data_IF_721657498124
#
_entry.id   IF_721657498124
#
_cell.length_a   1.000
_cell.length_b   1.000
_cell.length_c   1.000
_cell.angle_alpha   90.00
_cell.angle_beta   90.00
_cell.angle_gamma   90.00
#
_symmetry.space_group_name_H-M   'P 1'
#
loop_
_entity.id
_entity.type
_entity.pdbx_description
1 polymer ?
#
# COMPACT_ATOMS: atom_id res chain seq x y z
N UNK A 1 -37.38 -42.55 -45.43
CA UNK A 1 -38.16 -41.36 -45.65
C UNK A 1 -37.69 -40.65 -44.49
N UNK A 2 -37.17 -39.53 -44.58
CA UNK A 2 -37.35 -38.47 -43.67
C UNK A 2 -36.66 -38.52 -42.48
N UNK A 3 -35.38 -38.01 -42.25
CA UNK A 3 -34.97 -37.09 -42.59
C UNK A 3 -34.76 -35.30 -41.00
N UNK A 4 -33.66 -35.17 -40.60
CA UNK A 4 -33.71 -34.25 -39.70
C UNK A 4 -32.04 -34.15 -39.45
N UNK A 5 -31.41 -33.28 -40.31
CA UNK A 5 -30.50 -32.61 -39.73
C UNK A 5 -30.46 -31.60 -38.67
N UNK A 6 -29.36 -31.74 -38.22
CA UNK A 6 -29.54 -29.99 -37.47
C UNK A 6 -27.69 -29.65 -37.35
N UNK A 7 -27.83 -28.50 -37.71
CA UNK A 7 -26.72 -27.57 -37.80
C UNK A 7 -25.94 -27.79 -36.47
N UNK A 8 -24.51 -27.43 -36.86
CA UNK A 8 -23.06 -26.69 -35.89
C UNK A 8 -23.06 -25.82 -35.70
N UNK A 9 -22.53 -25.70 -34.51
CA UNK A 9 -21.41 -24.21 -34.03
C UNK A 9 -22.40 -23.08 -33.35
N UNK A 10 -22.12 -23.18 -31.98
CA UNK A 10 -21.91 -21.66 -31.27
C UNK A 10 -21.23 -22.00 -30.19
N UNK A 11 -19.51 -22.09 -30.45
CA UNK A 11 -18.44 -22.10 -29.31
C UNK A 11 -19.42 -21.01 -28.66
N UNK A 12 -19.23 -20.91 -27.51
CA UNK A 12 -19.44 -19.82 -26.67
C UNK A 12 -17.88 -19.34 -26.55
N UNK A 13 -17.73 -18.61 -26.98
CA UNK A 13 -16.04 -17.26 -27.08
C UNK A 13 -16.54 -16.85 -25.44
N UNK A 14 -15.66 -17.83 -24.46
CA UNK A 14 -15.70 -16.81 -23.41
C UNK A 14 -14.21 -15.85 -23.56
N UNK A 15 -14.92 -15.14 -23.13
CA UNK A 15 -13.68 -13.48 -23.13
C UNK A 15 -12.60 -14.28 -22.33
N UNK A 16 -11.28 -14.09 -23.75
CA UNK A 16 -10.04 -14.56 -22.69
C UNK A 16 -9.61 -13.08 -21.92
N UNK A 17 -10.16 -13.18 -20.80
CA UNK A 17 -8.88 -12.41 -19.49
C UNK A 17 -7.55 -12.42 -19.73
N UNK A 18 -7.09 -11.76 -20.69
CA UNK A 18 -5.44 -11.55 -20.61
C UNK A 18 -5.06 -11.99 -19.29
N UNK A 19 -4.71 -13.53 -19.28
CA UNK A 19 -3.53 -14.02 -18.14
C UNK A 19 -2.06 -13.04 -18.42
N UNK A 20 -2.41 -12.19 -18.13
CA UNK A 20 -0.71 -11.39 -17.97
C UNK A 20 -0.14 -12.52 -17.43
N UNK A 21 1.42 -13.20 -18.25
CA UNK A 21 2.53 -14.05 -17.56
C UNK A 21 2.25 -13.57 -16.32
N UNK A 22 2.63 -14.28 -15.12
CA UNK A 22 3.44 -13.76 -13.85
C UNK A 22 4.74 -13.73 -13.89
N UNK A 23 5.09 -12.08 -14.20
CA UNK A 23 5.69 -11.32 -14.04
C UNK A 23 5.98 -11.51 -12.40
N UNK A 24 7.50 -11.77 -12.04
CA UNK A 24 7.19 -12.29 -10.76
C UNK A 24 7.76 -10.97 -10.19
N UNK A 25 7.39 -9.93 -10.29
CA UNK A 25 6.92 -8.44 -10.10
C UNK A 25 5.75 -8.20 -8.77
N UNK A 26 6.18 -8.11 -8.02
CA UNK A 26 5.24 -7.93 -6.73
C UNK A 26 4.83 -6.60 -6.82
N UNK A 27 3.85 -5.68 -6.37
CA UNK A 27 3.47 -4.44 -6.14
C UNK A 27 2.05 -4.45 -5.14
N UNK A 28 2.47 -3.00 -4.69
CA UNK A 28 1.69 -2.23 -3.24
C UNK A 28 1.08 -1.21 -3.75
N UNK A 29 0.11 -0.72 -3.33
CA UNK A 29 -0.27 0.75 -3.58
C UNK A 29 -1.10 0.80 -1.78
N UNK A 30 -0.58 1.96 -1.63
CA UNK A 30 -0.80 2.35 -0.07
C UNK A 30 -1.68 3.91 -0.54
N UNK A 31 -2.47 3.91 -0.59
CA UNK A 31 -3.74 5.55 -0.25
C UNK A 31 -3.08 7.04 0.64
N UNK A 32 -2.94 7.99 0.59
CA UNK A 32 -2.67 8.88 1.14
C UNK A 32 -3.65 9.77 1.51
N UNK A 33 -4.21 9.95 2.45
CA UNK A 33 -5.26 10.50 3.21
C UNK A 33 -5.42 12.11 2.32
N UNK A 34 -6.18 13.30 2.41
CA UNK A 34 -6.20 14.21 2.23
C UNK A 34 -5.48 15.55 3.22
N UNK A 35 -5.60 15.18 4.38
CA UNK A 35 -4.90 15.58 5.46
C UNK A 35 -3.02 15.45 5.84
N UNK A 36 -2.99 14.18 4.69
CA UNK A 36 -1.78 14.06 4.57
C UNK A 36 -1.01 13.95 3.07
N UNK A 37 -1.44 14.93 2.18
CA UNK A 37 -1.42 15.09 1.02
C UNK A 37 -0.10 16.35 0.93
N UNK A 38 -0.07 17.62 1.42
CA UNK A 38 0.28 18.37 1.11
C UNK A 38 1.98 18.26 2.11
N UNK A 39 2.16 17.38 3.19
CA UNK A 39 3.28 17.09 4.15
C UNK A 39 3.86 16.06 3.08
N UNK A 40 2.99 15.08 2.75
CA UNK A 40 3.61 14.07 1.88
C UNK A 40 4.26 14.41 0.49
N UNK A 41 3.85 15.22 -0.43
CA UNK A 41 4.66 16.08 -1.85
C UNK A 41 5.33 17.06 -1.12
N UNK A 42 5.58 18.08 -0.43
CA UNK A 42 6.44 18.33 0.64
C UNK A 42 7.69 17.74 0.36
N UNK A 43 7.99 16.44 1.77
CA UNK A 43 8.73 14.81 1.69
C UNK A 43 9.15 14.11 0.98
N UNK A 44 8.72 14.42 -0.42
CA UNK A 44 8.46 12.98 -1.49
C UNK A 44 10.17 12.83 -1.68
N UNK A 45 10.95 13.86 -1.99
CA UNK A 45 12.24 13.36 -2.16
C UNK A 45 12.59 13.01 -1.45
N UNK A 46 12.60 13.01 0.12
CA UNK A 46 12.92 12.41 0.92
C UNK A 46 12.53 10.43 1.53
N UNK A 47 11.72 10.71 1.20
CA UNK A 47 10.65 9.63 1.09
C UNK A 47 11.18 8.52 -0.11
N UNK A 48 10.91 9.41 -1.30
CA UNK A 48 11.65 8.55 -2.76
C UNK A 48 13.03 8.19 -2.53
N UNK A 49 13.90 8.86 -2.26
CA UNK A 49 15.72 8.62 -2.44
C UNK A 49 15.69 7.42 -1.28
N UNK A 50 15.35 6.80 -0.10
CA UNK A 50 15.74 5.64 0.77
C UNK A 50 15.04 4.44 -0.22
N UNK A 51 13.82 4.42 -0.42
CA UNK A 51 13.23 3.27 -1.58
C UNK A 51 13.54 2.82 -2.96
N UNK A 52 14.60 4.00 -3.80
CA UNK A 52 14.88 3.55 -4.99
C UNK A 52 16.25 3.56 -4.93
N UNK A 53 17.35 4.34 -3.95
CA UNK A 53 18.40 4.10 -3.72
C UNK A 53 19.26 3.06 -3.10
N UNK A 54 18.33 2.67 -1.54
CA UNK A 54 18.42 1.33 -0.59
C UNK A 54 17.81 0.12 -1.32
N UNK A 55 16.73 0.53 -1.73
CA UNK A 55 15.81 -1.08 -1.70
C UNK A 55 15.60 -1.73 -2.73
N UNK A 56 16.48 -0.73 -3.82
CA UNK A 56 15.81 -1.14 -5.49
C UNK A 56 14.59 -1.31 -6.11
N UNK A 57 13.94 -0.39 -5.66
CA UNK A 57 12.13 -0.88 -6.19
C UNK A 57 11.80 0.51 -7.19
N UNK A 58 10.98 0.53 -7.59
CA UNK A 58 9.90 1.74 -7.92
C UNK A 58 8.91 2.39 -7.52
N UNK A 59 9.04 3.60 -6.95
CA UNK A 59 7.59 4.14 -6.76
C UNK A 59 7.31 5.21 -7.34
N UNK A 60 6.13 5.27 -7.30
CA UNK A 60 5.19 6.51 -8.24
C UNK A 60 4.68 7.39 -7.54
N UNK A 61 4.30 8.37 -7.04
CA UNK A 61 2.87 8.94 -6.87
C UNK A 61 2.42 9.45 -7.20
N UNK A 62 1.06 8.81 -7.96
CA UNK A 62 -0.52 9.48 -8.52
C UNK A 62 -1.40 10.21 -7.78
N UNK A 63 -0.70 11.50 -8.35
CA UNK A 63 -1.21 12.81 -7.73
C UNK A 63 -2.85 12.87 -7.80
N UNK A 64 -3.62 11.91 -9.16
CA UNK A 64 -5.20 12.14 -9.01
C UNK A 64 -5.53 11.30 -8.33
N UNK A 65 -5.14 9.78 -8.37
CA UNK A 65 -6.23 9.08 -7.31
C UNK A 65 -5.63 8.80 -5.99
N UNK A 66 -4.64 10.12 -5.47
CA UNK A 66 -3.49 9.97 -4.16
C UNK A 66 -3.33 8.70 -3.88
N UNK A 67 -2.57 8.20 -4.91
CA UNK A 67 -1.81 7.06 -4.55
C UNK A 67 -0.60 6.88 -4.20
N UNK A 68 0.09 6.20 -3.75
CA UNK A 68 1.27 5.45 -3.72
C UNK A 68 1.63 4.00 -4.19
N UNK A 69 2.42 4.49 -5.64
CA UNK A 69 2.35 2.93 -6.31
C UNK A 69 3.93 2.27 -6.22
N UNK A 70 3.96 1.18 -5.40
CA UNK A 70 5.31 0.90 -5.30
C UNK A 70 5.85 -0.36 -5.92
N UNK A 71 6.46 -1.05 -6.62
CA UNK A 71 6.59 -2.26 -7.37
C UNK A 71 8.20 -2.35 -7.35
N UNK A 72 8.57 -4.08 -7.54
CA UNK A 72 10.11 -4.58 -7.65
C UNK A 72 10.14 -4.59 -8.81
N UNK A 73 11.24 -4.53 -9.34
CA UNK A 73 12.34 -4.22 -10.80
C UNK A 73 13.05 -5.33 -10.81
N UNK A 74 13.82 -5.29 -11.71
CA UNK A 74 15.06 -6.56 -12.13
C UNK A 74 16.07 -6.15 -11.04
N UNK A 75 16.53 -5.50 -10.53
CA UNK A 75 17.29 -4.99 -9.64
C UNK A 75 17.01 -5.59 -8.10
N UNK A 76 15.41 -5.51 -7.92
CA UNK A 76 15.56 -5.82 -6.65
C UNK A 76 15.68 -7.06 -5.81
N UNK A 77 16.76 -7.27 -5.15
CA UNK A 77 17.26 -7.85 -4.60
C UNK A 77 16.08 -9.21 -3.45
N UNK A 78 15.18 -8.16 -2.65
CA UNK A 78 14.38 -8.93 -2.22
C UNK A 78 13.07 -8.72 -2.18
N UNK A 79 11.89 -9.04 -2.34
CA UNK A 79 10.73 -9.13 -2.56
C UNK A 79 10.19 -8.27 -1.26
N UNK A 80 10.57 -8.99 0.33
CA UNK A 80 9.85 -8.46 1.19
C UNK A 80 10.16 -7.04 1.05
N UNK A 81 11.42 -6.14 0.40
CA UNK A 81 11.58 -4.78 0.14
C UNK A 81 10.19 -4.10 -0.06
N UNK A 82 9.51 -4.50 -0.77
CA UNK A 82 8.03 -4.52 -1.28
C UNK A 82 7.23 -3.81 0.31
N UNK A 83 6.92 -4.62 0.87
CA UNK A 83 6.44 -4.57 2.09
C UNK A 83 6.78 -3.91 2.80
N UNK A 84 8.62 -3.58 3.45
CA UNK A 84 9.53 -2.38 4.22
C UNK A 84 8.86 -1.31 3.83
N UNK A 85 8.99 -0.87 2.26
CA UNK A 85 8.61 0.23 1.45
C UNK A 85 7.39 0.62 1.91
N UNK A 86 6.59 -0.29 1.54
CA UNK A 86 4.87 0.33 1.91
C UNK A 86 4.73 0.33 3.35
N UNK A 87 5.22 -0.31 4.33
CA UNK A 87 5.24 0.02 5.90
C UNK A 87 5.58 1.41 6.23
N UNK A 88 6.87 1.82 5.78
CA UNK A 88 7.70 2.76 5.70
C UNK A 88 7.00 4.45 5.28
N UNK A 89 6.22 3.88 4.19
CA UNK A 89 5.44 4.77 3.51
C UNK A 89 3.86 5.12 4.66
N UNK A 90 3.53 3.99 4.77
CA UNK A 90 2.58 3.75 5.58
C UNK A 90 2.69 4.66 7.25
N UNK A 91 3.37 4.01 7.66
CA UNK A 91 4.19 5.14 8.86
C UNK A 91 4.31 6.80 8.41
N UNK A 92 4.53 7.37 7.54
CA UNK A 92 4.61 8.61 7.62
C UNK A 92 3.41 9.07 7.49
N UNK A 93 2.66 7.92 6.67
CA UNK A 93 0.54 8.52 6.09
C UNK A 93 -0.03 8.09 7.87
N UNK A 94 0.41 8.27 8.74
CA UNK A 94 0.13 7.69 10.20
C UNK A 94 0.19 8.94 11.03
N UNK A 95 1.31 9.79 10.38
CA UNK A 95 1.67 10.76 11.32
C UNK A 95 3.32 10.86 11.76
N UNK A 96 4.22 9.75 11.66
CA UNK A 96 5.34 10.06 11.79
C UNK A 96 5.93 10.67 11.00
N UNK A 97 7.17 11.17 11.08
CA UNK A 97 7.77 12.00 10.71
C UNK A 97 9.25 11.05 9.91
N UNK A 98 9.61 11.77 8.97
CA UNK A 98 10.00 10.89 7.81
C UNK A 98 11.59 10.26 8.33
N UNK A 99 12.40 10.85 9.28
CA UNK A 99 13.25 10.74 10.11
C UNK A 99 13.35 9.11 10.97
N UNK A 100 11.76 9.06 11.11
CA UNK A 100 11.65 8.54 12.76
C UNK A 100 11.25 6.96 11.88
N UNK A 101 10.41 7.28 10.31
CA UNK A 101 9.75 6.19 9.99
C UNK A 101 11.26 5.68 9.03
N UNK A 102 11.99 5.80 8.76
CA UNK A 102 13.66 5.68 7.98
C UNK A 102 14.21 4.45 8.92
N UNK A 103 13.41 4.05 10.22
CA UNK A 103 14.09 3.16 11.09
C UNK A 103 13.44 1.94 10.69
N UNK A 104 12.25 1.94 10.00
CA UNK A 104 11.47 0.46 9.68
C UNK A 104 12.22 0.13 8.60
N UNK A 105 13.19 0.82 7.77
CA UNK A 105 13.92 0.61 6.63
C UNK A 105 15.18 -0.04 7.13
N UNK A 106 16.05 0.66 7.95
CA UNK A 106 17.02 0.05 8.51
C UNK A 106 17.16 -1.64 9.88
N UNK A 107 16.28 -0.94 10.62
CA UNK A 107 15.63 -2.58 11.43
C UNK A 107 14.87 -3.42 11.02
N UNK A 108 14.75 -4.68 11.43
CA UNK A 108 13.99 -5.72 10.72
C UNK A 108 13.17 -5.87 12.24
N UNK A 109 13.11 -5.74 13.09
CA UNK A 109 12.22 -6.36 14.11
C UNK A 109 11.56 -4.62 14.44
N UNK A 110 11.17 -4.09 13.93
CA UNK A 110 10.55 -2.52 14.00
C UNK A 110 9.27 -2.67 13.16
N UNK A 111 7.96 -2.25 13.98
CA UNK A 111 6.91 -2.54 13.22
C UNK A 111 6.05 -1.08 13.95
N UNK A 112 4.57 -1.27 13.04
CA UNK A 112 3.93 -0.05 13.02
C UNK A 112 2.64 -0.95 12.97
N UNK A 113 2.14 -0.87 14.29
CA UNK A 113 0.57 -0.92 14.51
C UNK A 113 -0.65 0.04 15.23
N UNK A 114 -1.63 -0.24 14.46
CA UNK A 114 -2.90 0.45 14.78
C UNK A 114 -3.57 0.16 15.72
N UNK A 115 -4.65 0.41 16.68
CA UNK A 115 -5.84 0.12 16.88
C UNK A 115 -6.45 1.13 17.39
N UNK A 116 -7.85 1.20 17.44
CA UNK A 116 -8.73 2.05 17.63
C UNK A 116 -9.30 1.73 19.20
N UNK A 117 -9.55 2.95 20.23
CA UNK A 117 -9.36 3.16 21.74
C UNK A 117 -11.04 2.07 22.04
N UNK A 118 -11.34 1.86 21.03
CA UNK A 118 -12.86 1.14 20.97
C UNK A 118 -12.53 -0.20 21.18
N UNK A 119 -11.78 -0.88 20.21
CA UNK A 119 -10.98 -2.12 19.94
C UNK A 119 -10.85 -2.74 21.48
N UNK A 120 -9.94 -1.81 22.47
CA UNK A 120 -10.02 -2.21 23.89
C UNK A 120 -11.49 -2.16 24.86
N UNK A 121 -11.93 -0.89 24.94
CA UNK A 121 -13.15 -0.65 25.27
C UNK A 121 -14.01 0.77 24.71
N UNK A 122 -15.22 0.25 24.40
CA UNK A 122 -16.36 1.00 23.77
C UNK A 122 -16.44 2.43 24.83
N UNK A 123 -16.18 3.51 24.53
CA UNK A 123 -15.77 4.96 25.26
C UNK A 123 -17.04 5.61 23.90
N UNK A 124 -17.64 6.70 24.76
CA UNK A 124 -18.42 7.73 24.07
C UNK A 124 -18.24 9.27 24.71
N UNK A 125 -18.42 10.58 23.82
CA UNK A 125 -18.25 11.11 24.25
C UNK A 125 -17.51 11.74 25.33
N UNK A 126 -17.54 12.62 26.28
CA UNK A 126 -16.31 13.07 27.32
C UNK A 126 -15.48 12.10 27.95
N UNK A 127 -16.02 10.83 28.06
CA UNK A 127 -15.14 9.68 28.49
C UNK A 127 -14.21 8.79 27.19
N UNK A 128 -14.50 9.45 26.51
CA UNK A 128 -12.87 9.22 25.09
C UNK A 128 -12.14 10.12 25.00
N UNK A 129 -12.64 11.55 24.87
CA UNK A 129 -12.08 12.52 25.31
C UNK A 129 -11.03 12.72 26.28
N UNK A 130 -11.37 12.54 27.55
CA UNK A 130 -10.46 11.92 28.54
C UNK A 130 -9.26 10.87 28.76
N UNK A 131 -10.19 9.53 27.86
CA UNK A 131 -9.11 8.89 27.43
C UNK A 131 -7.97 9.18 26.98
N UNK A 132 -8.38 10.07 25.73
CA UNK A 132 -7.20 10.48 24.75
C UNK A 132 -6.51 11.49 25.56
N UNK A 133 -7.10 12.31 26.42
CA UNK A 133 -6.07 13.44 27.47
C UNK A 133 -4.92 12.59 28.62
N UNK A 134 -5.51 11.55 28.75
CA UNK A 134 -4.86 10.92 29.89
C UNK A 134 -3.75 9.96 28.65
N UNK A 135 -3.79 9.39 27.74
CA UNK A 135 -2.51 8.94 26.81
C UNK A 135 -1.68 9.93 26.51
N UNK A 136 -2.30 10.86 26.07
CA UNK A 136 -1.35 12.22 25.40
C UNK A 136 -0.22 13.14 26.44
N UNK A 137 -0.94 12.48 28.37
CA UNK A 137 -0.17 13.42 29.60
C UNK A 137 -1.09 14.45 29.79
#
# INVERSE_FOLDING_TARGET
>A
VNGVEGKTSKSISQPKTKKSKPSNVEYRKVPVPQHRFAPFKENWMKIYTPIVEHLKLQIRFNLKTRNVEIRSCPETEDISYVQKAADFVKAFVYGFDVEDALALLRLENLFVETFEIKDVKTLRGDHLSRAVGRLAG
#
